data_IF_617440498659
#
_entry.id   IF_617440498659
#
_cell.length_a   1.000
_cell.length_b   1.000
_cell.length_c   1.000
_cell.angle_alpha   90.00
_cell.angle_beta   90.00
_cell.angle_gamma   90.00
#
_symmetry.space_group_name_H-M   'P 1'
#
loop_
_entity.id
_entity.type
_entity.pdbx_description
1 polymer ?
#
# COMPACT_ATOMS: atom_id res chain seq x y z
N UNK A 1 21.98 -11.17 12.07
CA UNK A 1 20.87 -11.30 11.61
C UNK A 1 20.50 -12.44 12.53
N UNK A 2 19.49 -12.44 13.55
CA UNK A 2 18.91 -13.09 13.99
C UNK A 2 17.79 -14.23 13.35
N UNK A 3 18.20 -15.44 12.70
CA UNK A 3 17.37 -16.38 12.08
C UNK A 3 16.46 -16.77 12.47
N UNK A 4 15.55 -16.72 12.66
CA UNK A 4 13.82 -16.89 12.89
C UNK A 4 13.12 -16.29 12.53
N UNK A 5 13.09 -14.69 12.93
CA UNK A 5 12.44 -13.73 13.43
C UNK A 5 12.18 -13.04 11.48
N UNK A 6 12.83 -13.27 10.55
CA UNK A 6 12.19 -12.57 9.26
C UNK A 6 11.23 -13.61 8.47
N UNK A 7 11.44 -15.17 8.60
CA UNK A 7 10.26 -16.30 8.61
C UNK A 7 9.07 -15.70 9.01
N UNK A 8 9.20 -15.32 10.26
CA UNK A 8 8.41 -15.69 11.73
C UNK A 8 6.98 -14.25 11.03
N UNK A 9 7.73 -13.06 10.64
CA UNK A 9 7.39 -12.04 10.57
C UNK A 9 6.68 -11.88 8.89
N UNK A 10 7.28 -12.38 7.73
CA UNK A 10 6.60 -12.85 6.39
C UNK A 10 5.17 -13.66 6.73
N UNK A 11 5.24 -15.23 7.42
CA UNK A 11 4.36 -15.62 7.35
C UNK A 11 3.36 -14.93 8.50
N UNK A 12 3.57 -14.26 9.30
CA UNK A 12 2.57 -13.34 10.38
C UNK A 12 2.22 -12.62 9.14
N UNK A 13 2.90 -11.26 8.14
CA UNK A 13 2.18 -11.14 6.87
C UNK A 13 1.55 -11.75 6.48
N UNK A 14 1.45 -12.59 6.04
CA UNK A 14 0.95 -13.74 4.86
C UNK A 14 -0.34 -13.43 5.72
N UNK A 15 -0.33 -14.25 6.52
CA UNK A 15 -1.59 -14.74 7.52
C UNK A 15 -2.81 -13.56 7.45
N UNK A 16 -2.14 -12.35 7.99
CA UNK A 16 -2.67 -11.21 7.98
C UNK A 16 -3.26 -10.86 6.56
N UNK A 17 -2.72 -10.89 5.50
CA UNK A 17 -3.13 -10.59 4.27
C UNK A 17 -3.93 -11.64 3.88
N UNK A 18 -4.16 -12.88 4.05
CA UNK A 18 -4.84 -13.64 3.50
C UNK A 18 -6.53 -13.60 4.57
N UNK A 19 -6.34 -12.74 5.49
CA UNK A 19 -7.95 -12.47 6.63
C UNK A 19 -8.03 -13.64 7.44
N UNK A 20 -6.75 -13.70 7.64
CA UNK A 20 -6.06 -14.83 9.05
C UNK A 20 -6.50 -13.95 10.45
N UNK A 21 -6.87 -14.28 11.83
CA UNK A 21 -6.87 -13.20 12.73
C UNK A 21 -5.52 -12.96 13.40
N UNK A 22 -5.28 -11.84 12.89
CA UNK A 22 -3.84 -11.01 13.64
C UNK A 22 -2.40 -11.76 13.87
N UNK A 23 -1.47 -10.98 13.52
CA UNK A 23 -0.16 -11.19 14.02
C UNK A 23 -0.42 -10.54 15.53
N UNK A 24 -0.75 -11.74 16.06
CA UNK A 24 -0.67 -11.04 17.84
C UNK A 24 0.25 -10.39 18.39
N UNK A 25 0.35 -8.81 18.89
CA UNK A 25 0.93 -7.85 19.92
C UNK A 25 2.22 -8.37 20.30
N UNK A 26 3.23 -9.74 19.73
CA UNK A 26 4.40 -9.82 19.53
C UNK A 26 5.44 -9.77 18.99
N UNK A 27 5.01 -9.33 17.49
CA UNK A 27 6.17 -8.80 16.61
C UNK A 27 6.45 -7.65 16.77
N UNK A 28 7.70 -7.26 17.17
CA UNK A 28 8.09 -5.98 18.01
C UNK A 28 8.13 -4.83 16.56
N UNK A 29 8.08 -4.95 15.06
CA UNK A 29 8.37 -4.55 14.19
C UNK A 29 6.69 -4.36 13.10
N UNK A 30 5.59 -4.68 13.90
CA UNK A 30 4.45 -4.86 12.82
C UNK A 30 3.43 -3.82 13.97
N UNK A 31 3.01 -2.87 13.33
CA UNK A 31 1.81 -2.21 13.91
C UNK A 31 0.61 -2.30 12.68
N UNK A 32 -0.66 -2.45 13.08
CA UNK A 32 -1.91 -2.48 12.48
C UNK A 32 -2.39 -0.94 13.06
N UNK A 33 -2.40 -0.16 11.47
CA UNK A 33 -3.01 0.95 11.70
C UNK A 33 -3.91 1.42 12.01
N UNK A 34 -5.60 0.96 11.51
CA UNK A 34 -6.59 0.97 11.56
C UNK A 34 -7.41 -0.01 12.33
N UNK A 35 -8.74 0.37 12.71
CA UNK A 35 -9.65 -0.56 13.25
C UNK A 35 -10.46 -1.85 12.77
N UNK A 36 -10.13 -1.96 11.74
CA UNK A 36 -10.36 -3.09 10.45
C UNK A 36 -9.57 -3.66 10.38
N UNK A 37 -8.14 -3.78 10.77
CA UNK A 37 -6.42 -4.34 10.24
C UNK A 37 -6.56 -4.18 8.59
N UNK A 38 -7.05 -3.25 8.11
CA UNK A 38 -6.76 -3.63 6.56
C UNK A 38 -5.58 -3.44 6.42
N UNK A 39 -4.78 -1.87 7.24
CA UNK A 39 -3.48 -1.26 7.01
C UNK A 39 -2.36 -1.89 8.55
N UNK A 40 -1.14 -2.47 7.39
CA UNK A 40 -0.22 -3.16 8.43
C UNK A 40 1.17 -2.09 8.35
N UNK A 41 1.76 -1.38 9.09
CA UNK A 41 3.15 -0.83 9.22
C UNK A 41 4.31 -2.08 9.16
N UNK A 42 4.95 -2.64 8.61
CA UNK A 42 6.25 -3.09 8.55
C UNK A 42 7.46 -2.40 8.98
N UNK A 43 7.82 -1.57 10.15
CA UNK A 43 8.98 -0.53 10.51
C UNK A 43 10.23 -1.58 11.32
N UNK A 44 11.18 -0.70 11.34
CA UNK A 44 12.18 -0.91 11.48
C UNK A 44 13.56 -0.24 11.19
N UNK A 45 15.20 -0.23 11.44
CA UNK A 45 15.96 0.54 11.29
C UNK A 45 16.71 0.78 9.60
N UNK A 46 17.16 1.26 9.09
CA UNK A 46 18.21 1.31 8.09
C UNK A 46 18.57 -0.41 7.71
N UNK A 47 18.40 -1.26 6.58
CA UNK A 47 19.30 -1.98 6.13
C UNK A 47 18.68 -3.68 7.33
N UNK A 48 18.00 -3.20 7.97
CA UNK A 48 17.13 -4.59 8.65
C UNK A 48 16.51 -5.09 8.21
N UNK A 49 16.52 -4.99 6.37
CA UNK A 49 15.79 -6.15 5.31
C UNK A 49 14.03 -5.84 5.33
N UNK A 50 13.46 -4.69 5.73
CA UNK A 50 12.50 -4.69 5.53
C UNK A 50 11.97 -4.48 3.93
N UNK A 51 12.63 -4.18 3.37
CA UNK A 51 12.14 -4.41 1.56
C UNK A 51 12.29 -5.78 1.08
N UNK A 52 13.48 -6.46 1.61
CA UNK A 52 13.24 -7.92 1.24
C UNK A 52 12.35 -8.96 2.13
N UNK A 53 11.91 -8.21 2.85
CA UNK A 53 10.10 -8.95 3.44
C UNK A 53 9.48 -8.64 2.56
N UNK A 54 8.94 -7.32 2.22
CA UNK A 54 8.04 -6.56 1.02
C UNK A 54 7.70 -7.45 0.08
N UNK A 55 9.32 -7.60 -0.45
CA UNK A 55 9.39 -8.54 -1.73
C UNK A 55 8.83 -10.00 -1.74
N UNK A 56 9.21 -10.46 -0.68
CA UNK A 56 9.00 -12.31 -0.22
C UNK A 56 7.77 -11.94 -0.14
N UNK A 57 7.05 -10.75 0.74
CA UNK A 57 5.50 -11.15 0.72
C UNK A 57 4.79 -11.19 -0.26
N UNK A 58 4.90 -10.15 -1.25
CA UNK A 58 4.65 -9.46 -2.52
C UNK A 58 4.77 -11.21 -3.01
N UNK A 59 5.99 -11.99 -3.91
CA UNK A 59 5.96 -13.16 -4.32
C UNK A 59 4.93 -14.25 -3.66
N UNK A 60 4.75 -13.98 -2.23
CA UNK A 60 3.91 -15.37 -1.63
C UNK A 60 2.32 -14.53 -1.86
N UNK A 61 2.20 -13.37 -2.60
CA UNK A 61 0.81 -12.52 -2.53
C UNK A 61 0.11 -13.12 -3.92
N UNK A 62 1.11 -13.01 -4.65
CA UNK A 62 1.04 -13.13 -6.12
C UNK A 62 1.07 -14.38 -6.54
N UNK A 63 1.78 -15.65 -5.62
CA UNK A 63 1.40 -17.00 -6.10
C UNK A 63 0.20 -17.30 -5.70
N UNK A 64 -0.55 -16.19 -4.81
CA UNK A 64 -1.85 -16.72 -4.21
C UNK A 64 -2.63 -16.05 -5.39
N UNK A 65 -2.65 -14.98 -5.87
CA UNK A 65 -3.30 -14.12 -6.94
C UNK A 65 -4.19 -12.92 -6.14
N UNK A 66 -3.13 -12.42 -4.97
CA UNK A 66 -3.69 -11.81 -4.33
C UNK A 66 -2.75 -10.44 -3.99
N UNK A 67 -1.76 -10.06 -4.62
CA UNK A 67 -0.92 -9.12 -4.67
C UNK A 67 -1.68 -8.14 -6.12
N UNK A 68 -2.31 -7.32 -5.31
CA UNK A 68 -2.44 -5.93 -6.35
C UNK A 68 -1.59 -5.62 -6.83
N UNK A 69 -0.73 -4.59 -6.11
CA UNK A 69 0.47 -3.80 -6.35
C UNK A 69 1.54 -4.09 -5.59
N UNK A 70 2.76 -3.98 -6.29
CA UNK A 70 4.27 -3.58 -5.31
C UNK A 70 4.64 -2.06 -5.88
N UNK A 71 4.85 -1.12 -4.92
CA UNK A 71 5.62 0.29 -5.29
C UNK A 71 6.48 0.00 -4.40
N UNK A 72 7.68 0.01 -4.37
CA UNK A 72 8.63 0.56 -3.68
C UNK A 72 9.23 1.96 -4.13
N UNK A 73 9.46 2.63 -3.05
CA UNK A 73 10.36 3.81 -3.24
C UNK A 73 11.87 3.79 -3.36
N UNK A 74 12.84 4.03 -3.79
CA UNK A 74 14.03 3.85 -4.36
C UNK A 74 14.80 5.51 -4.64
N UNK A 75 15.90 5.44 -3.42
CA UNK A 75 16.46 6.67 -4.22
C UNK A 75 17.56 6.91 -5.44
N UNK A 76 17.46 5.66 -5.63
CA UNK A 76 18.14 5.21 -6.94
C UNK A 76 17.56 4.96 -8.12
N UNK A 77 16.06 5.35 -8.57
CA UNK A 77 15.41 5.50 -9.75
C UNK A 77 14.51 6.74 -9.28
N UNK A 78 14.81 7.35 -8.71
CA UNK A 78 13.66 8.79 -8.53
C UNK A 78 12.65 9.83 -9.22
N UNK A 79 13.18 8.88 -10.87
CA UNK A 79 12.51 9.14 -11.77
C UNK A 79 10.92 8.36 -12.36
N UNK A 80 11.03 7.28 -12.13
CA UNK A 80 10.10 6.25 -12.26
C UNK A 80 9.56 5.77 -10.72
N UNK A 81 9.83 6.18 -10.10
CA UNK A 81 9.13 5.42 -8.62
C UNK A 81 9.41 6.74 -7.96
N UNK A 82 8.67 7.58 -7.77
CA UNK A 82 8.35 9.31 -7.39
C UNK A 82 7.08 8.89 -6.31
N UNK A 83 6.66 10.39 -5.52
CA UNK A 83 5.52 10.21 -5.36
C UNK A 83 4.94 10.35 -5.84
N UNK A 84 5.05 11.33 -7.23
CA UNK A 84 4.11 11.80 -8.16
C UNK A 84 3.74 10.75 -9.00
N UNK A 85 3.85 10.04 -8.74
CA UNK A 85 3.25 8.77 -9.88
C UNK A 85 2.55 7.48 -8.95
N UNK A 86 2.81 7.28 -7.44
CA UNK A 86 2.79 6.38 -6.48
C UNK A 86 1.29 5.75 -6.92
N UNK A 87 0.21 6.39 -6.94
CA UNK A 87 -1.28 6.22 -6.88
C UNK A 87 -1.96 6.20 -7.95
N UNK A 88 -1.09 6.59 -8.95
CA UNK A 88 -1.47 6.17 -10.83
C UNK A 88 -0.96 4.88 -10.88
N UNK A 89 0.30 4.73 -10.76
CA UNK A 89 0.98 3.41 -10.73
C UNK A 89 -0.03 2.12 -10.05
N UNK A 90 -0.12 2.05 -8.83
CA UNK A 90 -0.78 1.31 -8.08
C UNK A 90 -2.20 1.07 -9.23
N UNK A 91 -3.27 2.32 -9.41
CA UNK A 91 -4.25 2.01 -10.24
C UNK A 91 -3.61 1.20 -11.69
N UNK A 92 -2.88 1.59 -12.35
CA UNK A 92 -2.75 0.77 -13.08
C UNK A 92 -2.41 -1.17 -12.87
N UNK A 93 -1.62 -1.24 -11.79
CA UNK A 93 -0.96 -2.35 -11.34
C UNK A 93 -2.76 -2.93 -11.09
N UNK A 94 -3.06 -2.47 -10.75
CA UNK A 94 -4.77 -3.09 -10.36
C UNK A 94 -5.67 -3.73 -11.43
N UNK A 95 -5.49 -2.84 -12.28
CA UNK A 95 -6.21 -2.99 -13.61
C UNK A 95 -5.76 -3.51 -14.37
N UNK A 96 -4.43 -4.11 -14.40
CA UNK A 96 -3.72 -5.20 -15.25
C UNK A 96 -3.82 -6.48 -14.50
N UNK A 97 -3.79 -6.60 -13.25
CA UNK A 97 -4.32 -7.88 -12.57
C UNK A 97 -5.51 -8.33 -12.28
N UNK A 98 -7.01 -6.96 -12.33
CA UNK A 98 -7.89 -7.22 -12.25
C UNK A 98 -8.50 -6.48 -13.53
N UNK A 99 -8.55 -7.16 -14.79
CA UNK A 99 -9.45 -6.58 -15.90
C UNK A 99 -10.69 -6.29 -16.27
N UNK A 100 -11.81 -6.97 -15.07
CA UNK A 100 -12.63 -6.67 -15.12
C UNK A 100 -12.76 -4.96 -14.75
N UNK A 101 -11.73 -4.42 -14.01
CA UNK A 101 -11.65 -2.51 -13.92
C UNK A 101 -11.67 -2.06 -14.68
N UNK A 102 -11.16 -2.31 -16.49
CA UNK A 102 -10.88 -1.15 -17.18
C UNK A 102 -11.71 -0.86 -17.72
N UNK A 103 -13.06 -1.08 -17.41
CA UNK A 103 -14.20 -0.10 -17.98
C UNK A 103 -14.49 0.95 -16.92
N UNK A 104 -13.72 1.30 -15.41
CA UNK A 104 -13.69 2.04 -14.55
C UNK A 104 -12.74 2.62 -15.00
N UNK A 105 -11.85 2.66 -15.36
CA UNK A 105 -10.14 3.45 -15.36
C UNK A 105 -10.86 3.86 -16.94
N UNK A 106 -10.81 3.40 -17.97
CA UNK A 106 -11.61 4.04 -19.50
C UNK A 106 -12.46 5.23 -18.93
N UNK A 107 -13.59 4.60 -18.32
CA UNK A 107 -14.80 6.04 -17.98
C UNK A 107 -13.87 7.25 -16.83
N UNK A 108 -13.47 6.77 -16.08
CA UNK A 108 -12.18 8.14 -15.68
C UNK A 108 -11.71 8.69 -16.69
N UNK A 109 -10.42 7.85 -17.41
CA UNK A 109 -10.14 8.47 -19.03
C UNK A 109 -10.69 9.30 -19.62
N UNK A 110 -11.67 8.89 -19.80
CA UNK A 110 -12.70 9.84 -20.70
C UNK A 110 -13.37 11.00 -20.30
N UNK A 111 -13.72 10.96 -18.91
CA UNK A 111 -14.11 12.16 -18.22
C UNK A 111 -13.46 13.09 -17.65
N UNK A 112 -12.31 12.34 -17.60
CA UNK A 112 -11.06 13.29 -16.25
C UNK A 112 -11.22 14.61 -17.48
N UNK A 113 -10.33 15.85 -16.80
CA UNK A 113 -9.63 16.48 -17.98
C UNK A 113 -8.25 16.26 -17.83
N UNK A 114 -7.51 16.14 -18.70
CA UNK A 114 -5.78 16.35 -18.93
C UNK A 114 -5.31 16.72 -17.61
N UNK A 115 -5.59 17.91 -17.11
CA UNK A 115 -4.69 18.33 -16.01
C UNK A 115 -5.16 17.62 -14.72
N UNK A 116 -5.71 16.89 -14.65
CA UNK A 116 -6.18 15.92 -13.52
C UNK A 116 -5.99 14.53 -13.69
N UNK A 117 -5.94 13.97 -15.22
CA UNK A 117 -5.86 12.69 -15.54
C UNK A 117 -4.12 13.12 -15.31
N UNK A 118 -2.83 13.79 -15.65
CA UNK A 118 -1.31 14.29 -15.50
C UNK A 118 -1.39 14.57 -14.30
N UNK A 119 -1.89 14.80 -13.25
CA UNK A 119 -1.52 15.35 -12.05
C UNK A 119 -0.38 15.03 -11.40
N UNK A 120 0.38 15.19 -10.89
CA UNK A 120 1.28 14.71 -9.96
C UNK A 120 1.19 14.75 -8.37
N UNK A 121 0.35 15.29 -8.50
CA UNK A 121 -0.53 15.30 -6.60
C UNK A 121 -1.02 13.98 -6.33
N UNK A 122 -0.49 13.24 -5.42
CA UNK A 122 -0.86 12.27 -4.72
C UNK A 122 -2.68 11.83 -4.04
N UNK A 123 -2.72 12.92 -3.69
CA UNK A 123 -4.43 13.68 -3.65
C UNK A 123 -4.80 13.34 -4.29
N UNK A 124 -4.84 14.32 -5.68
CA UNK A 124 -6.02 13.77 -6.71
C UNK A 124 -5.54 12.08 -7.16
N UNK A 125 -4.10 11.90 -7.77
CA UNK A 125 -4.21 11.16 -7.74
C UNK A 125 -5.22 9.57 -7.11
N UNK A 126 -5.14 9.64 -5.91
CA UNK A 126 -5.80 8.73 -5.00
C UNK A 126 -7.13 8.87 -5.38
N UNK A 127 -7.68 10.22 -5.16
CA UNK A 127 -9.30 10.48 -5.64
C UNK A 127 -9.95 9.97 -6.67
N UNK A 128 -8.69 10.42 -7.94
CA UNK A 128 -9.75 10.30 -9.25
C UNK A 128 -9.47 8.94 -9.57
N UNK A 129 -8.09 8.31 -9.22
CA UNK A 129 -8.02 6.94 -9.83
C UNK A 129 -7.87 5.81 -8.57
N UNK A 130 -7.28 5.72 -7.73
CA UNK A 130 -7.08 4.67 -6.91
C UNK A 130 -8.62 4.51 -5.76
N UNK A 131 -9.22 5.37 -5.37
CA UNK A 131 -10.46 5.34 -4.82
C UNK A 131 -12.07 4.40 -5.41
N UNK A 132 -11.98 4.96 -6.98
CA UNK A 132 -12.95 4.24 -7.41
C UNK A 132 -12.97 3.22 -8.16
N UNK A 133 -11.14 2.81 -7.97
CA UNK A 133 -11.08 1.10 -8.23
C UNK A 133 -11.10 0.31 -6.98
N UNK A 134 -10.95 0.98 -6.25
CA UNK A 134 -11.10 -0.20 -4.60
C UNK A 134 -12.50 -0.58 -4.41
N UNK A 135 -13.24 0.75 -4.48
CA UNK A 135 -14.75 0.92 -4.37
C UNK A 135 -15.60 -0.32 -5.71
N UNK A 136 -15.02 -0.14 -6.77
CA UNK A 136 -15.46 -1.10 -8.14
C UNK A 136 -14.80 -2.86 -7.40
N UNK A 137 -13.91 -2.83 -7.11
CA UNK A 137 -13.25 -3.69 -6.91
C UNK A 137 -14.24 -4.48 -5.65
N UNK A 138 -14.29 -3.60 -4.67
CA UNK A 138 -15.53 -4.27 -3.25
C UNK A 138 -16.40 -4.69 -3.95
N UNK A 139 -17.21 -4.08 -4.77
CA UNK A 139 -18.37 -4.22 -5.07
C UNK A 139 -18.50 -5.34 -6.13
N UNK A 140 -17.27 -6.07 -7.32
CA UNK A 140 -17.47 -6.96 -7.92
C UNK A 140 -17.01 -8.47 -7.63
N UNK A 141 -16.37 -8.34 -6.76
CA UNK A 141 -15.47 -9.44 -6.31
C UNK A 141 -15.32 -9.09 -4.63
N UNK A 142 -16.63 -9.61 -3.74
CA UNK A 142 -16.38 -9.26 -2.05
C UNK A 142 -15.65 -10.01 -1.52
N UNK A 143 -15.15 -11.15 -2.55
CA UNK A 143 -14.65 -12.05 -1.89
C UNK A 143 -12.76 -12.05 -1.81
N UNK A 144 -12.50 -11.56 -3.41
CA UNK A 144 -11.31 -11.75 -3.51
C UNK A 144 -10.28 -10.70 -2.63
N UNK A 145 -9.46 -11.32 -1.98
CA UNK A 145 -8.77 -10.56 -0.83
C UNK A 145 -7.28 -9.96 -2.23
N UNK A 146 -7.22 -8.60 -1.89
CA UNK A 146 -6.36 -7.82 -2.86
C UNK A 146 -5.36 -6.84 -1.34
N UNK A 147 -3.98 -6.83 -1.81
CA UNK A 147 -3.04 -6.83 -0.94
C UNK A 147 -2.45 -5.39 -2.13
N UNK A 148 -2.18 -4.21 -1.38
CA UNK A 148 -1.02 -3.32 -2.61
C UNK A 148 0.17 -3.18 -1.25
N UNK A 149 1.31 -3.46 -1.62
CA UNK A 149 2.83 -3.13 -1.06
C UNK A 149 3.04 -1.38 -1.70
N UNK A 150 3.46 -0.88 -0.24
CA UNK A 150 4.07 0.56 -0.37
C UNK A 150 5.58 0.13 0.26
N UNK A 151 6.12 -0.13 -0.32
CA UNK A 151 7.87 0.00 0.27
C UNK A 151 8.71 1.31 0.25
N UNK A 152 9.30 0.90 1.12
CA UNK A 152 10.27 2.01 2.07
C UNK A 152 9.61 3.56 1.80
N UNK A 153 8.79 3.59 2.29
CA UNK A 153 8.26 5.30 2.33
C UNK A 153 8.97 6.16 3.09
N UNK A 154 9.79 5.96 3.88
CA UNK A 154 10.52 6.94 4.50
C UNK A 154 11.61 7.55 3.12
N UNK A 155 11.72 6.85 1.87
CA UNK A 155 12.34 7.74 1.38
C UNK A 155 11.57 8.12 -0.17
N UNK A 156 10.29 8.05 0.01
CA UNK A 156 9.28 9.17 -0.54
C UNK A 156 9.53 10.35 -1.22
N UNK A 157 10.94 10.47 -1.11
CA UNK A 157 11.49 12.40 -1.44
C UNK A 157 11.66 13.20 -0.12
N UNK A 158 11.24 14.37 0.27
CA UNK A 158 11.22 15.30 1.41
C UNK A 158 10.37 14.76 2.63
N UNK A 159 9.95 15.34 3.50
CA UNK A 159 9.25 15.01 4.25
C UNK A 159 7.93 15.65 4.07
N UNK A 160 7.87 16.71 3.22
CA UNK A 160 6.48 17.65 2.28
C UNK A 160 6.00 16.51 1.80
N UNK A 161 6.52 15.98 0.81
CA UNK A 161 6.30 14.87 -0.24
C UNK A 161 5.72 13.71 0.43
N UNK A 162 6.38 13.09 1.25
CA UNK A 162 5.98 12.33 2.21
C UNK A 162 4.55 13.33 2.91
N UNK A 163 4.12 13.76 3.38
CA UNK A 163 3.48 14.11 4.05
C UNK A 163 2.02 14.09 3.12
N UNK A 164 1.98 14.29 2.13
CA UNK A 164 0.49 14.45 1.13
C UNK A 164 0.52 12.71 1.04
N UNK A 165 1.07 12.03 1.18
CA UNK A 165 1.64 10.35 0.86
C UNK A 165 0.67 10.12 2.08
N UNK A 166 1.12 10.51 3.53
CA UNK A 166 0.16 10.04 4.76
C UNK A 166 -0.99 10.64 4.98
N UNK A 167 -1.35 11.81 4.39
CA UNK A 167 -2.41 12.38 4.36
C UNK A 167 -3.13 11.12 3.61
N UNK A 168 -2.71 11.29 2.55
CA UNK A 168 -3.45 9.99 1.49
C UNK A 168 -3.94 8.69 2.37
N UNK A 169 -3.08 8.06 2.97
CA UNK A 169 -3.18 6.78 3.66
C UNK A 169 -3.95 6.76 4.85
N UNK A 170 -3.95 8.03 5.58
CA UNK A 170 -4.51 8.09 6.70
C UNK A 170 -6.25 8.70 6.34
N UNK A 171 -6.72 9.00 5.11
CA UNK A 171 -7.91 9.49 4.65
C UNK A 171 -8.39 7.71 4.29
N UNK A 172 -7.73 6.86 3.57
CA UNK A 172 -7.81 5.14 3.21
C UNK A 172 -8.14 4.65 4.53
N UNK A 173 -7.34 4.22 5.19
CA UNK A 173 -7.22 3.93 6.51
C UNK A 173 -9.05 3.51 6.54
N UNK A 174 -9.84 4.37 6.74
CA UNK A 174 -10.89 4.57 7.94
C UNK A 174 -12.35 3.61 6.61
N UNK A 175 -11.57 3.93 5.20
CA UNK A 175 -12.40 3.55 4.00
C UNK A 175 -12.59 2.51 3.35
N UNK A 176 -11.20 1.66 3.60
CA UNK A 176 -10.87 0.26 2.63
C UNK A 176 -11.70 -0.81 2.75
N UNK A 177 -12.23 -1.61 1.83
CA UNK A 177 -12.87 -2.12 1.78
C UNK A 177 -12.71 -3.62 2.71
N UNK A 178 -13.21 -4.19 3.32
CA UNK A 178 -12.37 -5.49 3.90
C UNK A 178 -11.79 -6.14 3.50
N UNK A 179 -11.73 -6.46 1.95
CA UNK A 179 -11.17 -7.34 0.96
C UNK A 179 -9.70 -7.02 0.86
N UNK A 180 -9.44 -5.19 0.85
CA UNK A 180 -7.98 -4.45 0.68
C UNK A 180 -7.27 -4.42 1.30
N UNK A 181 -6.04 -4.87 1.57
CA UNK A 181 -5.03 -4.78 2.51
C UNK A 181 -4.05 -3.53 1.68
N UNK A 182 -3.89 -3.06 2.64
CA UNK A 182 -2.22 -2.20 2.26
C UNK A 182 -0.92 -2.59 3.40
N UNK A 183 0.19 -3.20 2.71
CA UNK A 183 1.03 -3.30 3.72
C UNK A 183 2.30 -1.79 3.21
N UNK A 184 2.67 -1.28 4.52
CA UNK A 184 3.19 -0.20 4.37
C UNK A 184 5.02 -0.64 4.78
N UNK A 185 6.00 -0.52 4.56
CA UNK A 185 7.17 -0.25 4.89
C UNK A 185 7.56 1.06 5.12
N UNK A 186 8.38 0.99 6.92
CA UNK A 186 9.12 2.32 6.88
C UNK A 186 10.36 2.53 7.62
N UNK A 187 10.93 3.21 7.86
CA UNK A 187 11.99 3.51 9.40
C UNK A 187 11.11 4.09 10.32
N UNK A 188 11.04 4.21 11.99
CA UNK A 188 10.39 4.83 12.83
C UNK A 188 10.40 6.26 12.79
N UNK A 189 10.50 6.44 12.02
CA UNK A 189 10.50 8.26 11.75
C UNK A 189 9.48 9.07 12.10
N UNK A 190 9.51 10.54 13.32
CA UNK A 190 8.49 10.95 14.02
C UNK A 190 7.41 11.40 12.88
N UNK A 191 7.12 12.06 11.51
CA UNK A 191 6.27 12.52 10.78
C UNK A 191 5.35 10.94 10.46
N UNK A 192 6.44 9.79 10.25
CA UNK A 192 5.36 9.02 10.14
C UNK A 192 4.79 8.47 10.95
N UNK A 193 5.24 8.10 12.67
CA UNK A 193 4.33 7.91 13.97
C UNK A 193 3.55 8.60 14.24
N UNK A 194 3.38 9.94 13.74
CA UNK A 194 2.86 11.18 13.85
C UNK A 194 1.29 10.99 12.91
N UNK A 195 1.47 10.22 11.49
CA UNK A 195 0.52 10.22 10.74
C UNK A 195 0.00 9.11 11.28
N UNK A 196 0.52 7.58 11.43
CA UNK A 196 -0.02 6.62 11.86
C UNK A 196 -0.10 6.29 13.24
N UNK A 197 -0.50 7.46 14.36
CA UNK A 197 -1.04 8.01 15.91
C UNK A 197 -2.23 8.30 15.03
N UNK A 198 -2.67 9.25 14.41
CA UNK A 198 -3.59 9.91 13.59
C UNK A 198 -4.65 8.98 13.19
N UNK A 199 -4.04 7.91 12.90
CA UNK A 199 -4.90 6.59 11.88
C UNK A 199 -5.94 5.91 12.54
N UNK A 200 -5.56 5.33 13.91
CA UNK A 200 -5.30 4.69 14.71
C UNK A 200 -6.60 4.98 16.22
#
# INVERSE_FOLDING_TARGET
CLSGTRTDILDAIVTWAVGGKQPAMCEPYLQILDPDQQMLWLYGVAGSGKSSIAMSVGRALDGLNMLGSYYGFTTANRAALSPSNLFSTISLHLVKQFPLLQPVLLDIMLKSPPRIRESTSPTVQLQTFLVPLLDALASLAPLQKCTVIIDALDESGSVKDRQEILTCLAGLASRLPLSIHILVTARFESDIQKAVSAIS
#
